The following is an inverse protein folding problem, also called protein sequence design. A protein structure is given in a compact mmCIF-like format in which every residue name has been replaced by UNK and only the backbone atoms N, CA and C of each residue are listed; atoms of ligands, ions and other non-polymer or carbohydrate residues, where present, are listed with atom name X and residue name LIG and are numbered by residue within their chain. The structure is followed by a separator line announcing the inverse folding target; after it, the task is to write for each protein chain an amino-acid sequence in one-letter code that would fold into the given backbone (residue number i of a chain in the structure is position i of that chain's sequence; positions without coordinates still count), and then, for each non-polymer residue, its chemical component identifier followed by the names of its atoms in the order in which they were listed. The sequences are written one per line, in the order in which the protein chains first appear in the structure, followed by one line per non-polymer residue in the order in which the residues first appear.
data_IF_929973102061
#
_entry.id   IF_929973102061
#
_cell.length_a   1.000
_cell.length_b   1.000
_cell.length_c   1.000
_cell.angle_alpha   90.00
_cell.angle_beta   90.00
_cell.angle_gamma   90.00
#
_symmetry.space_group_name_H-M   'P 1'
#
loop_
_entity.id
_entity.type
_entity.pdbx_description
1 polymer ?
#
# COMPACT_ATOMS: atom_id res chain seq x y z
N UNK A 1 -6.63 -10.79 20.70
CA UNK A 1 -7.14 -10.72 18.91
C UNK A 1 -6.60 -12.27 18.96
N UNK A 2 -7.37 -12.59 17.73
CA UNK A 2 -7.17 -13.90 17.67
C UNK A 2 -7.26 -13.57 15.94
N UNK A 3 -5.91 -14.12 15.19
CA UNK A 3 -5.36 -14.06 14.31
C UNK A 3 -5.23 -15.07 13.12
N UNK A 4 -6.15 -15.48 11.86
CA UNK A 4 -6.93 -16.91 11.47
C UNK A 4 -4.85 -16.84 10.35
N UNK A 5 -5.33 -18.28 10.11
CA UNK A 5 -4.12 -18.57 9.42
C UNK A 5 -3.27 -17.44 8.50
N UNK A 6 -2.14 -16.58 8.31
CA UNK A 6 -1.51 -16.51 7.01
C UNK A 6 -1.02 -15.29 7.80
N UNK A 7 -0.40 -14.26 7.40
CA UNK A 7 0.54 -13.08 8.12
C UNK A 7 -0.46 -11.61 7.78
N UNK A 8 -0.57 -10.95 8.77
CA UNK A 8 -1.42 -9.91 9.11
C UNK A 8 -0.12 -8.89 9.40
N UNK A 9 -0.78 -7.58 8.51
CA UNK A 9 -0.32 -6.31 8.74
C UNK A 9 -0.71 -5.50 9.78
N UNK A 10 -0.14 -4.67 11.02
CA UNK A 10 -0.08 -3.44 11.49
C UNK A 10 -0.44 -2.45 11.10
N UNK A 11 -1.86 -1.79 10.73
CA UNK A 11 -1.26 -0.38 10.04
C UNK A 11 -0.81 0.82 10.15
N UNK A 12 -0.60 0.77 12.10
CA UNK A 12 -0.02 1.64 12.58
C UNK A 12 1.56 1.94 12.68
N UNK A 13 1.71 0.23 13.13
CA UNK A 13 3.17 0.16 13.15
C UNK A 13 3.95 -0.18 11.40
N UNK A 14 3.73 -1.21 11.50
CA UNK A 14 3.76 -1.83 9.84
C UNK A 14 4.53 -3.53 9.99
N UNK A 15 4.45 -3.58 11.28
CA UNK A 15 4.56 -4.98 11.43
C UNK A 15 4.19 -5.92 10.99
N UNK A 16 4.59 -6.93 10.71
CA UNK A 16 3.91 -8.17 9.66
C UNK A 16 3.84 -9.44 11.42
N UNK A 17 2.76 -9.85 11.63
CA UNK A 17 2.35 -10.66 13.01
C UNK A 17 1.50 -12.44 11.97
N UNK A 18 2.78 -12.99 12.30
CA UNK A 18 1.67 -14.78 11.78
C UNK A 18 0.62 -15.11 12.37
N UNK A 19 -0.26 -15.40 11.65
CA UNK A 19 -1.83 -15.79 12.44
C UNK A 19 -1.27 -17.21 12.82
N UNK A 20 -2.83 -17.82 12.93
CA UNK A 20 -2.85 -19.13 13.82
C UNK A 20 -2.74 -18.82 15.23
N UNK A 21 -2.81 -17.76 15.56
CA UNK A 21 -2.78 -17.49 16.87
C UNK A 21 -4.04 -16.89 17.53
N UNK A 22 -3.84 -16.55 19.11
CA UNK A 22 -4.32 -15.30 19.70
C UNK A 22 -3.43 -14.82 20.29
N UNK A 23 -2.99 -13.33 20.16
CA UNK A 23 -2.26 -12.22 20.57
C UNK A 23 -3.01 -11.37 21.41
N UNK A 24 -2.28 -10.55 22.39
CA UNK A 24 -2.27 -9.68 22.85
C UNK A 24 -2.01 -8.30 21.87
N UNK A 25 -3.12 -7.66 21.63
CA UNK A 25 -2.77 -5.93 21.27
C UNK A 25 -2.50 -5.42 21.35
N UNK A 26 -2.13 -4.00 21.92
CA UNK A 26 -2.23 -2.67 22.35
C UNK A 26 -3.65 -2.15 21.75
N UNK A 27 -4.53 -1.88 22.76
CA UNK A 27 -5.57 -0.96 21.86
C UNK A 27 -5.80 0.62 23.09
N UNK A 28 -5.06 1.24 22.85
CA UNK A 28 -4.86 2.53 23.43
C UNK A 28 -6.49 3.21 23.02
N UNK A 29 -6.72 4.08 24.14
CA UNK A 29 -7.92 5.16 23.46
C UNK A 29 -8.16 5.88 22.37
N UNK A 30 -7.19 6.57 21.65
CA UNK A 30 -7.01 7.19 20.85
C UNK A 30 -6.81 6.67 19.50
N UNK A 31 -7.13 5.39 19.46
CA UNK A 31 -6.92 4.61 17.91
C UNK A 31 -7.14 2.98 18.00
N UNK A 32 -8.16 2.38 17.29
CA UNK A 32 -7.81 0.86 17.02
C UNK A 32 -7.33 -0.10 16.51
N UNK A 33 -7.04 -0.84 17.19
CA UNK A 33 -5.90 -1.98 16.46
C UNK A 33 -6.75 -1.87 15.07
N UNK A 34 -5.56 -2.09 14.34
CA UNK A 34 -5.85 -2.28 13.04
C UNK A 34 -5.33 -3.62 11.83
N UNK A 35 -5.54 -4.47 11.60
CA UNK A 35 -4.87 -5.28 10.89
C UNK A 35 -5.34 -5.63 9.72
N UNK A 36 -4.27 -5.73 9.01
CA UNK A 36 -5.03 -6.20 7.21
C UNK A 36 -3.89 -7.39 6.93
N UNK A 37 -4.52 -8.11 6.27
CA UNK A 37 -4.42 -9.59 5.62
C UNK A 37 -3.38 -9.14 5.02
N UNK A 38 -1.34 -9.78 4.91
CA UNK A 38 -0.62 -9.27 4.13
C UNK A 38 -1.11 -9.73 2.35
N UNK A 39 -0.83 -9.43 1.51
CA UNK A 39 -0.77 -9.31 -0.02
C UNK A 39 -1.94 -8.33 -0.52
N UNK A 40 -2.88 -7.79 0.56
CA UNK A 40 -4.20 -7.32 0.49
C UNK A 40 -3.51 -5.65 -0.35
N UNK A 41 -4.82 -5.42 -1.60
CA UNK A 41 -4.72 -4.66 -2.24
C UNK A 41 -6.04 -3.79 -2.17
N UNK A 42 -6.70 -2.84 -2.08
CA UNK A 42 -7.30 -1.76 -1.68
C UNK A 42 -7.34 -0.05 -1.79
N UNK A 43 -8.47 0.11 -2.57
CA UNK A 43 -8.70 1.97 -2.62
C UNK A 43 -8.81 2.30 -1.06
N UNK A 44 -8.43 3.36 -0.14
CA UNK A 44 -8.77 4.17 0.63
C UNK A 44 -9.18 5.58 0.18
N UNK A 45 -9.27 6.01 1.42
CA UNK A 45 -9.51 7.70 1.63
C UNK A 45 -8.44 8.43 2.39
N UNK A 46 -7.69 9.39 2.12
CA UNK A 46 -6.52 9.50 2.87
C UNK A 46 -6.40 11.21 3.20
N UNK A 47 -5.98 11.63 3.58
CA UNK A 47 -5.45 13.20 3.71
C UNK A 47 -4.57 13.42 2.67
N UNK A 48 -4.99 14.51 2.06
CA UNK A 48 -4.02 15.11 0.55
C UNK A 48 -2.65 15.64 0.88
N UNK A 49 -2.61 15.93 2.55
CA UNK A 49 -1.70 16.87 3.11
C UNK A 49 -0.57 15.76 3.54
N UNK A 50 -0.89 15.09 4.58
CA UNK A 50 -0.75 13.73 5.46
C UNK A 50 -0.58 12.51 5.27
N UNK A 51 -1.28 11.56 4.20
CA UNK A 51 -1.90 10.50 3.71
C UNK A 51 -2.05 9.89 5.23
N UNK A 52 -2.80 10.43 6.16
CA UNK A 52 -3.40 9.88 6.67
C UNK A 52 -4.47 8.75 6.76
N UNK A 53 -4.84 7.55 7.45
CA UNK A 53 -5.98 6.86 6.71
C UNK A 53 -7.50 7.46 7.29
N UNK A 54 -8.75 7.62 7.05
CA UNK A 54 -10.11 7.60 7.45
C UNK A 54 -10.34 9.48 7.73
N UNK A 55 -9.93 9.94 6.38
CA UNK A 55 -10.27 11.01 6.33
C UNK A 55 -11.77 10.60 5.66
N UNK A 56 -13.06 11.51 5.70
CA UNK A 56 -14.29 11.27 5.69
C UNK A 56 -14.11 11.54 3.73
N UNK A 57 -14.97 10.29 3.14
CA UNK A 57 -15.24 10.57 1.43
C UNK A 57 -15.97 12.16 1.52
N UNK A 58 -15.40 12.56 0.42
CA UNK A 58 -16.06 13.95 -0.10
C UNK A 58 -15.51 15.18 0.91
N UNK A 59 -14.59 15.05 1.57
CA UNK A 59 -13.71 16.45 2.04
C UNK A 59 -12.95 16.77 1.13
N UNK A 60 -12.99 17.67 0.67
CA UNK A 60 -12.33 18.91 -0.19
C UNK A 60 -10.45 18.47 -0.15
N UNK A 61 -10.44 18.22 1.37
CA UNK A 61 -8.84 17.68 1.45
C UNK A 61 -8.83 16.00 0.78
N UNK A 62 -9.70 15.05 1.04
CA UNK A 62 -9.47 13.33 0.73
C UNK A 62 -8.56 14.01 -0.62
N UNK A 63 -7.50 12.82 -0.58
CA UNK A 63 -7.26 12.16 -1.81
C UNK A 63 -7.28 10.20 -1.66
N UNK A 64 -7.46 9.78 -3.25
CA UNK A 64 -7.84 8.59 -2.93
C UNK A 64 -6.34 8.18 -3.15
N UNK A 65 -6.68 6.77 -2.51
CA UNK A 65 -4.44 6.05 -2.33
C UNK A 65 -4.87 4.24 -1.87
N UNK A 66 -3.47 3.83 -3.09
CA UNK A 66 -4.46 2.12 -2.49
C UNK A 66 -3.42 1.74 -2.21
N UNK A 67 -4.49 1.29 -0.78
CA UNK A 67 -3.14 0.47 0.29
C UNK A 67 -3.18 -1.09 0.20
N UNK A 68 -1.88 -1.16 0.03
CA UNK A 68 -1.08 -2.59 -0.59
C UNK A 68 -0.19 -2.83 0.95
N UNK A 69 -0.46 -4.13 1.30
CA UNK A 69 0.11 -5.28 2.49
C UNK A 69 1.35 -5.91 1.61
N UNK A 70 2.57 -5.93 2.08
CA UNK A 70 3.53 -6.96 2.03
C UNK A 70 3.03 -7.99 1.73
N UNK A 71 3.23 -9.39 0.60
CA UNK A 71 2.68 -10.09 0.43
C UNK A 71 3.14 -11.38 1.03
N UNK A 72 2.77 -12.07 0.94
CA UNK A 72 3.42 -13.43 1.41
C UNK A 72 2.67 -14.57 0.62
N UNK A 73 3.32 -14.94 -0.52
CA UNK A 73 2.84 -14.94 -2.00
C UNK A 73 1.86 -14.48 -2.78
N UNK A 74 1.34 -15.18 -3.59
CA UNK A 74 0.17 -14.47 -4.60
C UNK A 74 -1.88 -14.30 -4.10
N UNK A 75 -2.06 -12.58 -3.83
CA UNK A 75 -2.89 -12.60 -3.67
C UNK A 75 -4.12 -11.60 -4.75
N UNK A 76 -5.38 -11.88 -4.98
CA UNK A 76 -5.79 -10.79 -5.65
C UNK A 76 -6.63 -10.06 -4.86
N UNK A 77 -7.28 -9.24 -5.46
CA UNK A 77 -8.55 -8.51 -4.29
C UNK A 77 -9.35 -7.99 -5.77
N UNK A 78 -10.60 -7.76 -5.56
CA UNK A 78 -11.57 -7.52 -6.25
C UNK A 78 -12.09 -6.47 -5.93
N UNK A 79 -12.64 -4.89 -6.27
CA UNK A 79 -13.41 -3.76 -6.23
C UNK A 79 -14.29 -3.36 -7.60
N UNK A 80 -15.66 -3.10 -7.09
CA UNK A 80 -16.68 -2.40 -8.15
C UNK A 80 -17.03 -1.45 -7.87
N UNK A 81 -16.69 -0.50 -8.81
CA UNK A 81 -17.17 1.43 -8.67
C UNK A 81 -18.87 1.14 -8.64
N UNK A 82 -19.22 2.15 -8.89
CA UNK A 82 -20.34 2.46 -8.74
C UNK A 82 -21.66 2.26 -10.21
N UNK A 83 -20.47 1.78 -11.07
CA UNK A 83 -20.87 1.56 -12.43
C UNK A 83 -20.82 -0.39 -12.34
N UNK A 84 -20.54 -0.82 -11.29
CA UNK A 84 -19.77 -2.12 -12.27
C UNK A 84 -18.67 -2.38 -12.54
N UNK A 85 -18.24 -1.23 -12.69
CA UNK A 85 -16.42 -1.74 -13.07
C UNK A 85 -15.76 -2.26 -11.99
N UNK A 86 -15.40 -3.48 -12.39
CA UNK A 86 -14.48 -4.32 -11.95
C UNK A 86 -13.00 -4.15 -11.47
N UNK A 87 -12.54 -3.77 -11.03
CA UNK A 87 -11.04 -3.25 -10.95
C UNK A 87 -10.00 -4.47 -9.80
N UNK A 88 -9.68 -5.00 -10.77
CA UNK A 88 -8.88 -6.24 -9.54
C UNK A 88 -7.44 -5.68 -9.31
N UNK A 89 -6.95 -5.85 -8.42
CA UNK A 89 -5.28 -5.86 -8.03
C UNK A 89 -5.31 -6.97 -7.62
N UNK A 90 -3.59 -7.36 -8.22
CA UNK A 90 -2.72 -8.64 -8.01
C UNK A 90 -1.58 -7.88 -7.21
N UNK A 91 -1.19 -9.07 -6.18
CA UNK A 91 0.03 -8.86 -5.04
C UNK A 91 0.38 -10.10 -5.37
N UNK A 92 2.05 -10.08 -5.89
CA UNK A 92 2.47 -11.43 -5.64
C UNK A 92 4.18 -11.37 -5.43
N UNK A 93 4.41 -12.39 -4.59
CA UNK A 93 5.54 -12.44 -4.29
C UNK A 93 6.46 -12.60 -5.16
N UNK A 94 7.91 -12.12 -5.87
CA UNK A 94 9.01 -12.38 -6.94
C UNK A 94 10.06 -13.47 -6.26
N UNK A 95 10.32 -12.85 -4.80
CA UNK A 95 11.38 -13.75 -4.37
C UNK A 95 11.34 -13.08 -2.59
N UNK A 96 11.94 -13.68 -1.89
CA UNK A 96 12.48 -12.91 -0.56
C UNK A 96 12.25 -11.59 0.03
N UNK A 97 12.49 -10.69 -1.09
CA UNK A 97 12.51 -9.48 -1.30
C UNK A 97 12.03 -8.62 -2.13
N UNK A 98 11.53 -8.97 -3.35
CA UNK A 98 10.58 -8.66 -4.10
C UNK A 98 9.49 -8.75 -4.58
N UNK A 99 8.36 -7.84 -4.64
CA UNK A 99 6.85 -8.79 -5.25
C UNK A 99 6.56 -7.61 -6.18
N UNK A 100 5.48 -7.67 -6.70
CA UNK A 100 4.87 -7.29 -8.08
C UNK A 100 3.47 -7.07 -7.55
N UNK A 101 2.90 -5.44 -7.97
CA UNK A 101 1.60 -5.16 -8.04
C UNK A 101 0.77 -5.40 -9.29
N UNK A 102 -0.14 -5.74 -9.71
CA UNK A 102 -0.91 -5.55 -10.68
C UNK A 102 -1.93 -4.70 -10.83
N UNK A 103 -2.44 -3.66 -11.86
CA UNK A 103 -3.81 -3.78 -11.72
C UNK A 103 -4.20 -3.86 -13.18
N UNK A 104 -6.09 -4.23 -13.07
CA UNK A 104 -6.52 -4.21 -14.09
C UNK A 104 -7.22 -2.86 -14.80
N UNK A 105 -7.15 -1.98 -14.05
CA UNK A 105 -7.76 -0.29 -14.45
C UNK A 105 -6.26 0.28 -14.48
N UNK A 106 -6.15 1.21 -15.59
CA UNK A 106 -5.11 1.87 -16.13
C UNK A 106 -5.65 3.25 -16.08
N UNK A 107 -6.79 3.78 -15.47
CA UNK A 107 -7.57 5.02 -15.85
C UNK A 107 -6.44 5.91 -15.30
N UNK A 108 -6.11 7.01 -16.40
CA UNK A 108 -4.79 8.43 -15.81
C UNK A 108 -5.47 8.73 -14.64
N UNK A 109 -4.15 9.54 -14.04
CA UNK A 109 -4.66 10.74 -13.08
C UNK A 109 -3.73 10.27 -11.84
N UNK A 110 -3.05 11.02 -11.11
CA UNK A 110 -2.44 11.07 -10.03
C UNK A 110 -2.79 10.01 -9.10
N UNK A 111 -1.98 8.79 -9.04
CA UNK A 111 -1.88 7.95 -7.72
C UNK A 111 -1.29 7.97 -6.48
N UNK A 112 -1.64 7.81 -5.75
CA UNK A 112 -0.45 7.43 -4.68
C UNK A 112 -0.88 6.16 -4.02
N UNK A 113 0.14 5.47 -4.17
CA UNK A 113 0.09 3.94 -3.28
C UNK A 113 0.98 3.91 -2.52
N UNK A 114 -0.02 3.22 -1.43
CA UNK A 114 0.65 3.51 0.61
C UNK A 114 1.34 1.50 0.50
N UNK A 115 2.45 1.66 0.90
CA UNK A 115 3.28 0.15 0.73
C UNK A 115 3.35 -0.30 2.22
N UNK A 116 2.70 -0.85 2.89
CA UNK A 116 2.62 -1.05 4.05
C UNK A 116 3.43 -2.31 4.75
N UNK A 117 4.07 -2.71 5.42
CA UNK A 117 5.25 -3.54 6.09
C UNK A 117 6.43 -3.90 5.37
N UNK A 118 6.68 -2.66 4.61
CA UNK A 118 7.32 -2.88 3.88
C UNK A 118 8.60 -1.13 3.75
N UNK A 119 9.68 -1.37 3.43
CA UNK A 119 10.70 -0.21 3.21
C UNK A 119 11.44 -0.43 2.22
N UNK A 120 11.01 0.18 0.95
CA UNK A 120 11.80 -0.19 -0.70
C UNK A 120 13.15 0.16 -0.35
N UNK A 121 14.11 -0.67 -1.32
CA UNK A 121 15.25 -0.16 -2.01
C UNK A 121 14.75 0.14 -2.99
N UNK A 122 13.76 0.16 -3.93
CA UNK A 122 13.54 0.52 -4.94
C UNK A 122 12.96 0.13 -5.63
N UNK A 123 12.01 1.03 -6.53
CA UNK A 123 10.67 0.78 -7.07
C UNK A 123 10.69 0.90 -8.58
N UNK A 124 10.02 0.19 -9.37
CA UNK A 124 9.57 0.57 -10.64
C UNK A 124 8.50 0.84 -11.63
N UNK A 125 7.75 1.16 -12.40
CA UNK A 125 6.45 0.94 -13.08
C UNK A 125 6.67 0.94 -14.23
N UNK A 126 6.27 -0.21 -14.75
CA UNK A 126 6.31 -0.82 -16.31
C UNK A 126 7.88 -0.45 -16.68
N UNK A 127 8.82 -1.40 -15.47
CA UNK A 127 9.99 -1.09 -16.33
C UNK A 127 10.71 0.02 -15.45
N UNK A 128 10.23 0.99 -15.67
CA UNK A 128 11.19 2.29 -15.43
C UNK A 128 11.59 2.42 -13.97
N UNK A 129 12.37 3.11 -13.65
CA UNK A 129 12.84 2.92 -11.81
C UNK A 129 12.50 4.44 -11.50
N UNK A 130 11.71 4.30 -10.78
CA UNK A 130 11.19 5.81 -9.69
C UNK A 130 12.87 6.38 -8.78
N UNK A 131 12.96 7.19 -8.67
CA UNK A 131 13.49 7.90 -8.04
C UNK A 131 13.26 7.75 -6.73
N UNK A 132 13.86 7.74 -5.26
CA UNK A 132 13.50 7.89 -3.94
C UNK A 132 14.05 9.51 -3.32
N UNK A 133 12.49 9.91 -3.09
CA UNK A 133 12.50 11.52 -2.68
C UNK A 133 12.66 11.71 -1.02
N UNK A 134 13.73 12.57 -0.99
CA UNK A 134 13.81 12.76 0.92
C UNK A 134 12.68 13.66 1.68
N UNK A 135 11.52 13.80 0.66
CA UNK A 135 10.55 14.22 0.78
C UNK A 135 8.56 13.85 0.42
N UNK A 136 7.88 13.95 1.38
CA UNK A 136 6.48 13.54 0.76
C UNK A 136 6.17 14.78 -0.16
N UNK A 137 5.70 14.49 -0.94
CA UNK A 137 5.32 15.46 -2.03
C UNK A 137 4.26 14.99 -3.24
N UNK A 138 2.58 15.06 -3.33
CA UNK A 138 1.84 14.71 -3.65
C UNK A 138 1.93 15.40 -5.13
N UNK A 139 2.35 17.19 -5.32
CA UNK A 139 2.52 17.91 -6.01
C UNK A 139 4.22 17.68 -6.86
N UNK A 140 4.66 16.66 -6.70
CA UNK A 140 6.15 16.47 -7.40
C UNK A 140 5.61 16.12 -9.29
N UNK A 141 6.99 16.97 -9.47
CA UNK A 141 6.89 16.57 -10.87
C UNK A 141 7.02 15.48 -11.33
N UNK A 142 7.59 14.76 -10.81
CA UNK A 142 8.30 13.29 -11.79
C UNK A 142 7.23 12.39 -10.61
N UNK A 143 7.38 10.72 -11.32
CA UNK A 143 7.16 9.83 -10.08
C UNK A 143 8.08 9.78 -9.13
N UNK A 144 7.65 9.21 -7.84
CA UNK A 144 9.01 8.88 -7.15
C UNK A 144 8.23 7.88 -6.01
N UNK A 145 9.27 7.56 -5.33
CA UNK A 145 8.74 7.08 -3.54
C UNK A 145 9.29 7.78 -2.85
N UNK A 146 8.76 7.43 -1.57
CA UNK A 146 9.24 8.40 -0.30
C UNK A 146 9.48 6.89 0.92
N UNK A 147 10.09 7.02 1.49
CA UNK A 147 10.22 5.85 2.64
C UNK A 147 10.18 6.50 3.84
N UNK A 148 9.03 6.21 4.65
CA UNK A 148 8.44 7.18 5.50
C UNK A 148 8.96 5.88 6.99
N UNK A 149 9.35 6.18 7.75
CA UNK A 149 10.32 5.29 8.54
C UNK A 149 9.45 4.00 9.40
N UNK A 150 8.36 3.99 9.50
CA UNK A 150 7.10 2.94 10.08
C UNK A 150 7.25 2.05 8.92
N UNK A 151 8.42 1.26 8.48
CA UNK A 151 7.76 -0.03 7.82
C UNK A 151 6.61 0.45 6.30
N UNK A 152 6.71 1.92 5.97
CA UNK A 152 5.73 1.82 4.85
C UNK A 152 6.26 3.46 3.91
N UNK A 153 5.97 3.04 2.52
CA UNK A 153 6.54 3.07 1.24
C UNK A 153 5.36 4.13 0.50
N UNK A 154 5.51 5.30 0.19
CA UNK A 154 4.91 5.84 -0.49
C UNK A 154 5.05 5.91 -1.84
N UNK A 155 4.53 5.66 -2.97
CA UNK A 155 4.81 5.41 -4.59
C UNK A 155 3.69 6.58 -5.26
N UNK A 156 4.60 7.99 -5.41
CA UNK A 156 3.77 8.83 -6.26
C UNK A 156 3.92 8.58 -7.46
N UNK A 157 2.46 8.39 -8.08
CA UNK A 157 2.09 8.35 -9.41
C UNK A 157 1.96 9.14 -10.18
N UNK A 158 2.26 10.01 -11.51
CA UNK A 158 1.66 10.99 -12.06
C UNK A 158 1.19 10.90 -13.58
N UNK A 159 0.10 11.72 -14.20
CA UNK A 159 -0.40 11.51 -15.37
C UNK A 159 -0.33 10.09 -15.92
N UNK A 160 -0.17 9.30 -15.41
CA UNK A 160 0.38 8.13 -16.33
C UNK A 160 -0.78 6.92 -15.88
N UNK A 161 -0.88 5.95 -17.15
CA UNK A 161 -1.49 4.90 -16.89
C UNK A 161 0.21 3.97 -16.16
N UNK A 162 -0.85 2.37 -15.47
CA UNK A 162 0.27 1.65 -14.72
C UNK A 162 -0.36 0.60 -14.90
N UNK A 163 0.77 -0.92 -15.34
CA UNK A 163 0.16 -2.00 -15.63
C UNK A 163 0.38 -2.65 -14.38
N UNK A 164 1.81 -2.44 -14.09
CA UNK A 164 2.53 -3.37 -13.06
C UNK A 164 3.52 -2.27 -12.15
N UNK A 165 3.60 -2.52 -10.70
CA UNK A 165 4.69 -1.85 -10.23
C UNK A 165 5.03 -2.98 -9.65
N UNK A 166 6.95 -3.22 -9.36
CA UNK A 166 8.10 -4.22 -9.17
C UNK A 166 8.58 -3.73 -7.62
N UNK A 167 8.59 -3.57 -6.63
CA UNK A 167 9.05 -3.19 -5.45
C UNK A 167 10.28 -4.34 -5.08
N UNK A 168 11.34 -3.75 -4.75
CA UNK A 168 12.35 -4.45 -4.07
C UNK A 168 12.37 -3.51 -2.42
N UNK A 169 12.61 -4.91 -1.89
CA UNK A 169 12.66 -4.08 -0.70
C UNK A 169 13.84 -4.45 -0.05
N UNK A 170 14.29 -3.13 1.13
CA UNK A 170 15.47 -3.92 1.60
C UNK A 170 15.52 -4.54 2.78
N UNK A 171 16.21 -5.20 2.57
CA UNK A 171 16.09 -7.06 3.38
C UNK A 171 15.54 -6.84 5.07
N UNK A 172 14.74 -7.56 5.74
CA UNK A 172 14.16 -7.35 6.87
C UNK A 172 15.41 -7.45 7.96
N UNK A 173 15.95 -6.54 8.65
CA UNK A 173 16.92 -7.10 9.45
C UNK A 173 16.60 -7.64 10.94
#
# INVERSE_FOLDING_TARGET
VYFPNGNWVDLWTGEVISGGKRAEVDAPLNHSPLYIRSGSAFPVSVSSETLTLATPFGDETAAEALLVTAPNGTRSSNFYTDKNTKTTYTVSAVSDNSFEIYSTDISGGNRVIMLYGVNASGVSVDGAALTESDTLSLSAAKPSYYIDGSLRTVVILKNGEWSKITVTASGAK
#
